data_IF_491184687356
#
_entry.id   IF_491184687356
#
_cell.length_a   1.000
_cell.length_b   1.000
_cell.length_c   1.000
_cell.angle_alpha   90.00
_cell.angle_beta   90.00
_cell.angle_gamma   90.00
#
_symmetry.space_group_name_H-M   'P 1'
#
loop_
_entity.id
_entity.type
_entity.pdbx_description
1 polymer ?
#
# COMPACT_ATOMS: atom_id res chain seq x y z
N UNK A 1 0.07 20.94 -9.04
CA UNK A 1 1.17 20.52 -10.00
C UNK A 1 1.31 18.91 -9.99
N UNK A 2 1.10 18.21 -11.18
CA UNK A 2 1.22 16.57 -10.82
C UNK A 2 2.54 16.71 -11.24
N UNK A 3 3.00 16.86 -12.55
CA UNK A 3 4.07 17.26 -13.10
C UNK A 3 5.52 17.04 -12.36
N UNK A 4 5.49 17.95 -10.74
CA UNK A 4 6.05 17.71 -10.18
C UNK A 4 6.53 16.66 -8.96
N UNK A 5 5.66 15.69 -9.21
CA UNK A 5 5.65 14.19 -8.89
C UNK A 5 7.00 13.50 -9.16
N UNK A 6 7.38 13.71 -10.74
CA UNK A 6 8.28 12.66 -10.68
C UNK A 6 9.61 13.26 -10.06
N UNK A 7 9.69 14.39 -9.53
CA UNK A 7 10.93 14.74 -9.05
C UNK A 7 10.81 14.65 -7.60
N UNK A 8 9.88 14.38 -7.05
CA UNK A 8 9.74 14.46 -5.78
C UNK A 8 9.89 11.87 -5.71
N UNK A 9 9.41 11.65 -6.75
CA UNK A 9 9.94 10.21 -6.71
C UNK A 9 11.29 9.87 -6.72
N UNK A 10 11.81 10.64 -7.64
CA UNK A 10 13.42 10.64 -7.99
C UNK A 10 14.21 11.19 -6.84
N UNK A 11 14.08 11.84 -5.89
CA UNK A 11 14.73 11.84 -4.40
C UNK A 11 14.17 10.48 -3.53
N UNK A 12 12.52 10.10 -3.65
CA UNK A 12 12.36 9.23 -2.69
C UNK A 12 13.19 8.13 -3.03
N UNK A 13 13.12 7.86 -4.28
CA UNK A 13 13.76 6.26 -5.06
C UNK A 13 15.36 6.24 -4.79
N UNK A 14 16.00 7.91 -4.89
CA UNK A 14 17.72 7.99 -4.57
C UNK A 14 18.06 7.49 -3.01
N UNK A 15 17.32 7.88 -1.90
CA UNK A 15 17.72 7.48 -1.11
C UNK A 15 17.19 6.00 -0.61
N UNK A 16 16.74 5.58 -1.40
CA UNK A 16 15.88 4.03 -1.04
C UNK A 16 17.06 3.42 -1.72
N UNK A 17 17.67 3.54 -2.34
CA UNK A 17 18.60 2.93 -3.57
C UNK A 17 19.78 2.91 -2.88
N UNK A 18 20.41 4.25 -2.33
CA UNK A 18 21.71 4.27 -1.37
C UNK A 18 21.72 3.80 0.20
N UNK A 19 20.21 3.83 0.43
CA UNK A 19 20.12 2.39 1.90
C UNK A 19 20.04 1.22 1.53
N UNK A 20 20.38 0.82 0.20
CA UNK A 20 20.47 -0.61 -0.10
C UNK A 20 19.40 -1.14 -0.32
N UNK A 21 17.95 -0.78 -0.39
CA UNK A 21 16.80 -1.58 -0.61
C UNK A 21 16.93 -2.65 -1.11
N UNK A 22 16.29 -3.58 -0.66
CA UNK A 22 15.90 -5.11 -1.58
C UNK A 22 15.03 -5.09 -2.57
N UNK A 23 13.61 -4.44 -2.76
CA UNK A 23 13.35 -4.14 -3.53
C UNK A 23 12.23 -3.09 -3.69
N UNK A 24 12.08 -2.13 -4.75
CA UNK A 24 11.86 -0.78 -4.75
C UNK A 24 10.01 -0.53 -6.03
N UNK A 25 9.32 0.42 -5.52
CA UNK A 25 8.34 0.24 -6.09
C UNK A 25 8.49 2.19 -6.66
N UNK A 26 8.31 2.65 -7.81
CA UNK A 26 8.23 4.27 -7.67
C UNK A 26 7.27 4.14 -8.11
N UNK A 27 6.46 5.34 -7.91
CA UNK A 27 4.99 6.13 -8.20
C UNK A 27 5.28 6.63 -9.36
N UNK A 28 3.78 6.49 -10.25
CA UNK A 28 3.75 7.24 -11.41
C UNK A 28 3.40 8.95 -10.74
N UNK A 29 3.33 9.80 -12.31
CA UNK A 29 3.05 11.22 -11.44
C UNK A 29 1.75 11.75 -11.15
N UNK A 30 0.91 10.78 -11.75
CA UNK A 30 -0.59 10.63 -11.83
C UNK A 30 -1.25 9.83 -10.95
N UNK A 31 -0.56 9.43 -9.72
CA UNK A 31 -1.01 8.71 -8.82
C UNK A 31 -2.04 9.39 -7.84
N UNK A 32 -1.58 10.58 -7.47
CA UNK A 32 -3.32 11.31 -7.15
C UNK A 32 -4.10 11.46 -8.16
N UNK A 33 -4.38 10.86 -8.80
CA UNK A 33 -5.49 10.77 -9.92
C UNK A 33 -6.44 9.47 -10.48
N UNK A 34 -5.46 8.78 -10.89
CA UNK A 34 -5.76 7.21 -11.28
C UNK A 34 -4.68 6.15 -11.28
N UNK A 35 -4.92 5.15 -11.26
CA UNK A 35 -3.90 3.60 -11.47
C UNK A 35 -3.29 4.19 -12.94
N UNK A 36 -1.50 3.80 -12.86
CA UNK A 36 -1.24 4.57 -13.73
C UNK A 36 -0.96 3.86 -15.55
N UNK A 37 -1.05 5.17 -16.11
CA UNK A 37 -1.31 4.78 -17.67
C UNK A 37 0.33 4.12 -18.31
N UNK A 38 0.02 3.17 -18.99
CA UNK A 38 1.02 2.77 -20.14
C UNK A 38 2.23 3.71 -20.16
N UNK A 39 2.26 5.32 -20.34
CA UNK A 39 3.23 5.60 -20.45
C UNK A 39 3.88 6.96 -19.30
N UNK A 40 2.28 6.54 -17.94
CA UNK A 40 3.12 7.23 -16.71
C UNK A 40 4.12 5.93 -16.40
N UNK A 41 3.34 4.52 -16.46
CA UNK A 41 4.44 3.65 -16.10
C UNK A 41 5.52 3.57 -16.12
N UNK A 42 5.94 4.15 -17.58
CA UNK A 42 7.06 3.69 -17.96
C UNK A 42 8.28 5.40 -17.99
N UNK A 43 7.56 6.39 -17.44
CA UNK A 43 8.28 7.37 -16.42
C UNK A 43 8.65 6.98 -15.37
N UNK A 44 7.86 6.22 -14.05
CA UNK A 44 8.18 5.58 -13.10
C UNK A 44 9.34 4.65 -13.29
N UNK A 45 9.44 3.89 -14.02
CA UNK A 45 10.22 2.63 -14.34
C UNK A 45 11.93 3.50 -14.87
N UNK A 46 11.78 4.47 -15.41
CA UNK A 46 12.96 5.66 -16.11
C UNK A 46 13.62 5.91 -14.74
N UNK A 47 12.95 6.44 -14.03
CA UNK A 47 13.60 7.12 -12.22
C UNK A 47 14.77 5.77 -12.04
N UNK A 48 14.08 4.93 -11.74
CA UNK A 48 15.14 3.37 -11.19
C UNK A 48 16.28 3.53 -12.16
N UNK A 49 15.76 3.38 -13.26
CA UNK A 49 16.58 2.90 -14.43
C UNK A 49 18.04 4.16 -14.89
N UNK A 50 17.32 5.20 -14.48
CA UNK A 50 18.57 6.21 -14.47
C UNK A 50 19.15 6.29 -13.41
N UNK A 51 18.51 6.32 -12.25
CA UNK A 51 19.28 6.37 -11.09
C UNK A 51 20.61 4.91 -11.37
N UNK A 52 20.24 3.60 -11.40
CA UNK A 52 20.86 2.70 -11.40
C UNK A 52 22.39 2.41 -12.57
N UNK A 53 21.73 3.36 -13.73
CA UNK A 53 22.53 2.92 -15.09
C UNK A 53 23.35 4.22 -15.49
N UNK A 54 22.54 5.44 -14.73
CA UNK A 54 22.99 7.07 -15.19
C UNK A 54 24.21 7.25 -14.26
N UNK A 55 22.99 7.34 -12.81
CA UNK A 55 23.88 8.04 -11.65
C UNK A 55 25.28 7.51 -11.14
N UNK A 56 26.32 8.52 -11.24
CA UNK A 56 27.45 7.83 -11.31
C UNK A 56 28.10 7.22 -9.51
N UNK A 57 27.23 8.08 -8.63
CA UNK A 57 27.24 8.02 -7.02
C UNK A 57 26.66 6.65 -6.47
N UNK A 58 25.82 5.63 -7.58
CA UNK A 58 24.90 5.00 -7.47
C UNK A 58 26.00 3.75 -7.71
N UNK A 59 27.20 4.04 -8.44
CA UNK A 59 28.21 2.79 -8.72
C UNK A 59 28.89 2.34 -7.14
N UNK A 60 28.95 3.58 -6.44
CA UNK A 60 29.57 3.03 -4.90
C UNK A 60 27.88 2.29 -3.92
N UNK A 61 28.21 1.35 -3.28
CA UNK A 61 26.89 0.37 -3.06
C UNK A 61 26.71 0.94 -1.46
N UNK A 62 27.67 1.69 -0.54
CA UNK A 62 27.64 2.32 0.70
C UNK A 62 27.94 3.62 0.50
N UNK A 63 26.84 4.53 -0.08
CA UNK A 63 27.34 5.79 -0.47
C UNK A 63 27.12 6.73 1.07
N UNK A 64 26.38 6.11 1.74
CA UNK A 64 25.85 6.85 3.29
C UNK A 64 27.15 6.49 4.24
N UNK A 65 27.60 5.68 4.65
CA UNK A 65 28.75 5.09 5.25
C UNK A 65 29.75 6.38 5.50
N UNK A 66 29.35 6.60 6.68
CA UNK A 66 31.00 7.76 7.34
C UNK A 66 30.20 9.07 7.25
N UNK A 67 29.03 9.25 7.07
CA UNK A 67 28.61 10.82 7.04
C UNK A 67 28.00 11.10 8.15
N UNK A 68 28.41 12.13 9.03
CA UNK A 68 28.30 12.60 9.79
C UNK A 68 26.80 12.37 10.09
N UNK A 69 26.06 13.29 9.71
CA UNK A 69 24.53 13.26 9.88
C UNK A 69 23.71 12.06 9.55
N UNK A 70 24.21 11.09 8.75
CA UNK A 70 23.47 10.11 8.49
C UNK A 70 23.91 9.05 9.80
N UNK A 71 25.06 8.96 10.32
CA UNK A 71 25.38 8.22 11.70
C UNK A 71 24.27 9.00 12.62
N UNK A 72 24.24 10.34 12.95
CA UNK A 72 23.61 10.93 13.80
C UNK A 72 22.24 10.93 13.65
N UNK A 73 21.53 10.43 12.80
CA UNK A 73 19.67 10.64 12.45
C UNK A 73 19.85 8.79 12.56
N UNK A 74 20.69 8.29 12.49
CA UNK A 74 20.38 6.68 12.40
C UNK A 74 20.36 6.03 13.81
N UNK A 75 20.88 7.11 15.05
CA UNK A 75 21.09 6.90 16.04
C UNK A 75 19.93 7.37 16.67
N UNK A 76 19.56 8.81 16.20
CA UNK A 76 18.39 9.25 16.86
C UNK A 76 16.66 8.73 16.56
N UNK A 77 16.77 8.08 15.36
CA UNK A 77 15.93 7.34 14.55
C UNK A 77 15.39 6.06 15.52
N UNK A 78 16.75 5.16 15.32
CA UNK A 78 17.30 3.91 15.96
C UNK A 78 16.21 4.12 17.63
N UNK A 79 16.77 5.20 18.83
CA UNK A 79 16.10 5.43 19.81
C UNK A 79 15.00 5.54 20.01
N UNK A 80 14.46 6.04 19.05
CA UNK A 80 12.88 6.95 18.84
C UNK A 80 12.44 5.68 18.82
N UNK A 81 12.61 4.39 17.76
CA UNK A 81 11.71 3.81 17.71
C UNK A 81 12.09 2.37 18.89
N UNK A 82 13.07 2.17 19.66
CA UNK A 82 13.23 1.71 21.01
C UNK A 82 11.78 1.90 21.70
N UNK A 83 11.94 3.52 21.76
CA UNK A 83 11.01 3.86 22.85
C UNK A 83 9.76 4.01 22.51
N UNK A 84 9.46 3.79 21.10
CA UNK A 84 8.07 3.40 20.53
C UNK A 84 7.64 1.91 20.75
N UNK A 85 8.49 1.10 21.50
CA UNK A 85 8.32 -0.53 21.17
C UNK A 85 8.45 -0.37 23.09
N UNK A 86 8.54 0.07 23.91
CA UNK A 86 8.17 0.29 24.94
C UNK A 86 6.91 0.96 25.38
N UNK A 87 6.51 1.90 24.74
CA UNK A 87 5.07 2.43 24.72
C UNK A 87 4.24 1.38 24.19
N UNK A 88 4.32 0.76 23.46
CA UNK A 88 3.69 -0.61 23.08
C UNK A 88 3.47 -1.74 24.33
N UNK A 89 4.76 -1.51 24.75
CA UNK A 89 4.96 -3.11 25.61
C UNK A 89 3.90 -2.83 26.76
N UNK A 90 4.59 -1.52 27.60
CA UNK A 90 3.77 -1.03 28.38
C UNK A 90 1.89 -0.94 28.23
N UNK A 91 1.97 -1.23 27.05
CA UNK A 91 0.19 -1.81 26.67
C UNK A 91 -0.01 -2.78 26.36
N UNK A 92 0.29 -4.05 26.88
CA UNK A 92 0.03 -5.33 26.59
C UNK A 92 0.96 -6.09 24.89
N UNK A 93 1.77 -5.18 24.28
CA UNK A 93 2.24 -5.74 23.39
C UNK A 93 1.47 -4.78 22.06
N UNK A 94 1.47 -5.71 20.66
CA UNK A 94 0.75 -4.80 19.65
C UNK A 94 -0.78 -5.22 20.07
N UNK A 95 -1.48 -6.30 20.21
CA UNK A 95 -2.77 -6.94 20.27
C UNK A 95 -3.08 -5.82 21.47
N UNK A 96 -2.52 -5.83 22.79
CA UNK A 96 -3.21 -4.79 23.87
C UNK A 96 -3.49 -3.09 23.14
N UNK A 97 -2.27 -2.95 22.40
CA UNK A 97 -2.32 -1.64 21.98
C UNK A 97 -3.94 -1.10 21.06
N UNK A 98 -3.65 -2.57 19.96
CA UNK A 98 -4.75 -2.48 19.08
C UNK A 98 -5.86 -2.96 19.61
N UNK A 99 -6.13 -3.15 20.84
CA UNK A 99 -7.67 -3.26 21.34
C UNK A 99 -7.92 -1.79 22.15
N UNK A 100 -6.77 -1.23 22.33
CA UNK A 100 -7.40 0.49 22.82
C UNK A 100 -7.23 1.03 21.76
N UNK A 101 -6.94 0.66 20.84
CA UNK A 101 -7.12 1.70 19.73
C UNK A 101 -5.64 2.67 18.99
N UNK A 102 -4.07 2.03 19.87
CA UNK A 102 -3.26 3.13 20.35
C UNK A 102 -2.73 3.30 18.88
N UNK A 103 -2.06 2.59 18.15
CA UNK A 103 -1.35 2.59 16.71
C UNK A 103 -2.53 3.54 15.57
N UNK A 104 -3.72 3.13 15.88
CA UNK A 104 -4.79 4.33 15.22
C UNK A 104 -5.03 5.42 15.81
N UNK A 105 -5.26 5.83 16.91
CA UNK A 105 -5.06 7.13 17.37
C UNK A 105 -3.85 7.73 16.86
N UNK A 106 -2.63 7.48 17.07
CA UNK A 106 -1.52 7.89 16.52
C UNK A 106 -1.43 8.39 15.33
N UNK A 107 -1.76 7.46 14.51
CA UNK A 107 -1.90 7.22 12.97
C UNK A 107 -2.74 8.67 12.55
N UNK A 108 -4.22 8.97 13.13
CA UNK A 108 -5.09 9.67 12.83
C UNK A 108 -4.08 11.07 13.52
N UNK A 109 -3.87 11.21 14.70
CA UNK A 109 -3.26 12.18 15.34
C UNK A 109 -1.79 13.24 14.49
N UNK A 110 -1.15 12.38 13.95
CA UNK A 110 -0.17 12.93 12.88
C UNK A 110 -0.56 13.15 11.91
N UNK A 111 -1.64 12.71 11.12
CA UNK A 111 -2.38 13.08 9.67
C UNK A 111 -3.04 14.32 10.20
N UNK A 112 -3.64 14.57 11.15
CA UNK A 112 -4.35 15.79 11.27
C UNK A 112 -3.31 17.06 11.22
N UNK A 113 -1.85 16.61 12.07
CA UNK A 113 -0.70 17.49 12.57
C UNK A 113 -0.58 18.05 11.10
N UNK A 114 -0.07 16.97 9.90
CA UNK A 114 0.04 17.24 8.55
C UNK A 114 -0.63 17.71 7.94
N UNK A 115 -1.88 17.29 7.70
CA UNK A 115 -2.66 18.04 7.48
C UNK A 115 -3.16 20.35 7.57
N UNK A 116 -3.13 19.83 8.84
CA UNK A 116 -2.97 21.03 9.47
C UNK A 116 -1.84 22.32 9.08
N UNK A 117 -1.08 21.44 8.67
CA UNK A 117 0.47 22.80 8.61
C UNK A 117 0.31 22.41 7.09
N UNK A 118 -0.45 21.66 6.43
CA UNK A 118 0.12 21.21 4.60
C UNK A 118 -1.26 22.57 4.20
N UNK A 119 -2.25 23.10 5.16
CA UNK A 119 -2.96 23.78 4.49
C UNK A 119 -3.19 25.23 5.25
N UNK A 120 -2.17 25.11 6.44
CA UNK A 120 -1.92 26.39 6.94
C UNK A 120 -0.59 27.42 6.32
N UNK A 121 -0.04 26.50 5.59
CA UNK A 121 1.54 26.59 5.11
C UNK A 121 2.62 26.56 5.31
N UNK A 122 2.91 26.29 7.00
CA UNK A 122 3.91 26.05 7.90
C UNK A 122 4.75 24.65 7.23
N UNK A 123 3.91 24.31 6.62
CA UNK A 123 4.53 22.97 5.91
C UNK A 123 4.54 23.42 4.27
N UNK A 124 5.84 23.62 3.77
CA UNK A 124 5.56 24.22 2.06
C UNK A 124 5.70 22.80 1.67
N UNK A 125 4.74 23.26 0.42
CA UNK A 125 4.37 21.92 -0.83
C UNK A 125 4.36 22.70 -1.76
N UNK A 126 5.17 22.95 -2.51
CA UNK A 126 5.14 23.37 -4.04
C UNK A 126 4.37 22.89 -4.80
N UNK A 127 3.92 23.79 -5.67
CA UNK A 127 2.61 23.54 -6.45
C UNK A 127 1.58 23.24 -6.14
N UNK A 128 1.41 23.22 -4.92
CA UNK A 128 0.15 22.87 -3.33
C UNK A 128 -0.30 24.18 -2.81
N UNK A 129 0.25 24.90 -1.95
CA UNK A 129 0.38 25.60 -1.10
C UNK A 129 1.27 26.93 -1.55
N UNK A 130 1.99 26.94 -1.79
CA UNK A 130 3.36 28.14 -2.46
C UNK A 130 3.45 27.49 -3.86
N UNK A 131 4.56 28.79 -4.12
CA UNK A 131 5.17 28.57 -5.52
C UNK A 131 3.71 27.77 -6.40
N UNK A 132 2.50 28.47 -6.26
CA UNK A 132 1.61 28.26 -7.26
C UNK A 132 1.35 28.50 -9.08
N UNK A 133 1.01 27.30 -9.82
CA UNK A 133 0.66 27.80 -11.44
C UNK A 133 0.08 29.01 -12.03
N UNK A 134 0.22 30.61 -11.97
CA UNK A 134 -0.14 31.62 -12.39
C UNK A 134 -1.47 31.56 -13.40
N UNK A 135 -0.88 30.40 -14.35
CA UNK A 135 -1.97 29.86 -15.65
C UNK A 135 -3.07 28.76 -15.03
N UNK A 136 -3.08 28.44 -14.13
CA UNK A 136 -4.00 27.02 -13.67
C UNK A 136 -5.17 27.51 -13.47
N UNK A 137 -5.77 27.51 -14.15
CA UNK A 137 -7.50 27.69 -14.25
C UNK A 137 -8.26 26.77 -13.16
N UNK A 138 -9.08 27.12 -12.26
CA UNK A 138 -9.81 26.31 -11.45
C UNK A 138 -11.04 25.67 -11.94
N UNK A 139 -11.61 26.06 -14.06
CA UNK A 139 -12.24 25.92 -14.24
C UNK A 139 -12.05 25.04 -15.35
N UNK A 140 -10.84 24.42 -15.32
CA UNK A 140 -10.73 23.84 -16.82
C UNK A 140 -9.65 22.30 -15.96
N UNK A 141 -10.81 21.39 -15.93
CA UNK A 141 -9.88 19.73 -15.81
C UNK A 141 -9.15 19.63 -16.69
N UNK A 142 -8.13 19.19 -16.33
CA UNK A 142 -7.48 18.52 -17.38
C UNK A 142 -7.76 17.17 -17.95
N UNK A 143 -7.72 17.34 -19.23
CA UNK A 143 -8.35 15.51 -19.06
C UNK A 143 -7.29 14.55 -19.07
N UNK A 144 -6.96 14.12 -18.29
CA UNK A 144 -6.46 12.63 -17.59
C UNK A 144 -7.45 11.26 -17.82
N UNK A 145 -6.36 10.74 -18.87
CA UNK A 145 -7.68 9.55 -19.05
C UNK A 145 -7.25 8.21 -17.66
N UNK A 146 -8.72 7.93 -17.22
CA UNK A 146 -8.89 7.08 -16.17
C UNK A 146 -9.10 6.07 -16.42
N UNK A 147 -7.87 4.96 -16.10
CA UNK A 147 -7.87 3.78 -15.93
C UNK A 147 -9.33 3.19 -15.23
N UNK A 148 -10.32 2.75 -16.06
CA UNK A 148 -11.22 2.32 -15.80
C UNK A 148 -11.66 0.82 -16.33
N UNK A 149 -12.04 -0.15 -15.38
CA UNK A 149 -12.86 -1.10 -16.19
C UNK A 149 -14.21 -1.34 -17.12
N UNK A 150 -13.67 -1.92 -17.88
CA UNK A 150 -15.54 -1.77 -19.18
C UNK A 150 -16.23 -2.59 -18.42
N UNK A 151 -17.23 -2.21 -19.02
CA UNK A 151 -18.77 -3.04 -18.87
C UNK A 151 -18.44 -4.63 -19.40
N UNK A 152 -17.65 -4.94 -21.09
CA UNK A 152 -17.42 -6.01 -21.15
C UNK A 152 -16.56 -7.33 -20.04
N UNK A 153 -15.22 -6.58 -19.41
CA UNK A 153 -15.16 -6.92 -19.00
C UNK A 153 -15.36 -7.68 -17.10
N UNK A 154 -16.05 -6.41 -16.80
CA UNK A 154 -17.35 -6.91 -15.40
C UNK A 154 -18.10 -8.02 -16.17
N UNK A 155 -19.06 -7.96 -17.43
CA UNK A 155 -19.36 -9.13 -17.89
C UNK A 155 -19.05 -10.61 -17.81
N UNK A 156 -17.60 -10.36 -18.51
CA UNK A 156 -16.71 -11.18 -18.51
C UNK A 156 -16.43 -12.44 -17.43
N UNK A 157 -16.38 -11.31 -16.05
CA UNK A 157 -15.67 -11.95 -15.31
C UNK A 157 -17.31 -12.23 -13.90
N UNK A 158 -17.94 -11.96 -14.08
CA UNK A 158 -19.72 -12.58 -14.08
C UNK A 158 -19.82 -13.89 -14.55
N UNK A 159 -19.55 -14.13 -16.00
CA UNK A 159 -20.12 -15.24 -16.43
C UNK A 159 -18.69 -16.45 -16.30
N UNK A 160 -17.46 -16.00 -16.34
CA UNK A 160 -16.34 -17.02 -15.80
C UNK A 160 -16.54 -17.39 -14.37
N UNK A 161 -17.15 -16.55 -13.34
CA UNK A 161 -17.67 -16.99 -12.33
C UNK A 161 -18.58 -17.56 -12.02
N UNK A 162 -19.94 -17.09 -12.90
CA UNK A 162 -21.15 -18.27 -12.42
C UNK A 162 -20.64 -19.54 -13.53
N UNK A 163 -19.90 -20.04 -14.48
CA UNK A 163 -19.59 -21.08 -15.31
C UNK A 163 -18.62 -21.90 -14.30
N UNK A 164 -17.62 -20.80 -13.66
CA UNK A 164 -16.74 -22.23 -12.63
C UNK A 164 -17.55 -22.40 -11.79
N UNK A 165 -18.47 -21.47 -10.54
CA UNK A 165 -19.59 -21.91 -10.00
C UNK A 165 -20.42 -23.23 -10.56
N UNK A 166 -20.47 -23.33 -11.47
CA UNK A 166 -21.78 -24.33 -11.90
C UNK A 166 -20.80 -25.52 -12.41
N UNK A 167 -19.82 -25.50 -12.75
CA UNK A 167 -19.09 -26.72 -12.69
C UNK A 167 -18.35 -27.10 -12.12
N UNK A 168 -18.14 -26.75 -10.99
CA UNK A 168 -17.68 -27.15 -9.68
C UNK A 168 -19.06 -27.56 -8.35
N UNK A 169 -19.81 -27.17 -8.82
CA UNK A 169 -20.98 -27.48 -7.62
C UNK A 169 -21.19 -28.02 -6.22
N UNK A 170 -21.30 -29.91 -6.96
CA UNK A 170 -21.03 -30.90 -6.29
C UNK A 170 -19.32 -30.94 -5.36
N UNK A 171 -18.31 -30.79 -6.11
CA UNK A 171 -17.26 -30.64 -4.87
C UNK A 171 -17.14 -29.49 -4.19
N UNK A 172 -17.46 -28.27 -4.50
CA UNK A 172 -17.73 -27.00 -3.99
C UNK A 172 -18.25 -27.20 -2.47
N UNK A 173 -19.29 -27.78 -2.39
CA UNK A 173 -20.28 -28.25 -1.36
C UNK A 173 -19.44 -28.66 -0.04
N UNK A 174 -18.65 -30.03 -0.86
CA UNK A 174 -17.77 -30.77 0.34
C UNK A 174 -16.60 -29.97 0.72
N UNK A 175 -16.07 -29.40 -0.36
CA UNK A 175 -14.82 -28.62 0.40
C UNK A 175 -14.96 -27.55 1.29
N UNK A 176 -16.23 -27.05 1.34
CA UNK A 176 -16.64 -25.84 1.73
C UNK A 176 -17.17 -26.52 3.56
N UNK A 177 -17.75 -27.64 3.24
CA UNK A 177 -17.72 -28.10 4.46
C UNK A 177 -16.69 -28.66 5.22
N UNK A 178 -15.45 -29.26 4.61
CA UNK A 178 -14.00 -29.68 4.93
C UNK A 178 -13.42 -28.29 5.72
N UNK A 179 -13.37 -27.04 4.45
CA UNK A 179 -12.97 -26.01 5.31
C UNK A 179 -13.55 -25.79 6.70
N UNK A 180 -14.97 -25.57 6.93
CA UNK A 180 -15.78 -25.31 8.07
C UNK A 180 -14.97 -25.59 9.17
N UNK A 181 -15.24 -27.19 8.87
CA UNK A 181 -15.02 -28.66 9.54
C UNK A 181 -13.57 -28.18 10.11
N UNK A 182 -12.24 -28.05 9.35
CA UNK A 182 -11.20 -27.68 9.57
C UNK A 182 -10.72 -26.52 10.43
N UNK A 183 -11.66 -25.33 10.37
CA UNK A 183 -11.37 -24.14 10.91
C UNK A 183 -12.43 -24.39 12.47
N UNK A 184 -13.33 -24.85 12.56
CA UNK A 184 -14.05 -25.50 14.17
C UNK A 184 -13.28 -26.04 14.40
N UNK A 185 -12.26 -27.34 14.39
CA UNK A 185 -11.54 -28.11 14.57
C UNK A 185 -9.94 -27.82 14.97
N UNK A 186 -9.83 -26.48 14.95
CA UNK A 186 -8.22 -25.85 15.13
C UNK A 186 -7.37 -26.67 13.97
N UNK A 187 -7.06 -27.10 13.29
CA UNK A 187 -6.59 -28.00 11.92
C UNK A 187 -6.16 -26.73 11.04
N UNK A 188 -5.19 -27.09 10.55
CA UNK A 188 -4.53 -26.44 9.45
C UNK A 188 -5.44 -25.78 8.15
N UNK A 189 -6.20 -25.22 8.31
CA UNK A 189 -7.01 -24.52 7.24
C UNK A 189 -6.67 -23.90 5.90
N UNK A 190 -5.21 -23.50 5.96
CA UNK A 190 -4.46 -23.37 4.58
C UNK A 190 -4.15 -24.48 3.73
N UNK A 191 -4.09 -25.86 4.61
CA UNK A 191 -3.93 -27.06 3.87
C UNK A 191 -5.40 -27.12 2.92
N UNK A 192 -6.29 -27.02 3.99
CA UNK A 192 -7.98 -27.16 3.17
C UNK A 192 -8.09 -26.38 1.95
N UNK A 193 -7.45 -24.93 1.67
CA UNK A 193 -7.13 -23.84 1.09
C UNK A 193 -6.94 -24.70 -0.24
N UNK A 194 -5.73 -25.19 0.08
CA UNK A 194 -5.14 -26.00 -1.42
C UNK A 194 -5.57 -26.51 -2.30
N UNK A 195 -6.73 -26.81 -1.67
CA UNK A 195 -7.97 -27.90 -2.44
C UNK A 195 -9.47 -27.12 -3.34
N UNK A 196 -9.29 -26.30 -2.17
CA UNK A 196 -10.74 -25.23 -1.47
C UNK A 196 -10.77 -24.49 -2.70
N UNK A 197 -9.50 -23.54 -3.39
CA UNK A 197 -9.33 -23.05 -4.10
C UNK A 197 -9.52 -23.56 -5.50
N UNK A 198 -9.13 -24.87 -5.83
CA UNK A 198 -9.60 -25.37 -7.59
C UNK A 198 -11.11 -25.60 -7.27
N UNK A 199 -12.14 -25.23 -6.58
CA UNK A 199 -13.33 -25.87 -6.61
C UNK A 199 -14.31 -24.90 -6.20
N UNK A 200 -13.69 -23.89 -5.55
CA UNK A 200 -14.87 -22.85 -4.79
C UNK A 200 -14.04 -21.38 -5.15
N UNK A 201 -14.75 -20.56 -5.14
CA UNK A 201 -14.70 -18.89 -5.59
C UNK A 201 -14.04 -18.36 -4.15
N UNK A 202 -13.77 -17.33 -4.36
CA UNK A 202 -12.97 -16.12 -2.89
C UNK A 202 -14.51 -16.00 -2.29
N UNK A 203 -15.79 -15.92 -3.18
CA UNK A 203 -16.60 -15.43 -2.50
C UNK A 203 -17.25 -16.36 -1.70
N UNK A 204 -17.44 -17.50 -2.00
CA UNK A 204 -17.74 -19.20 -1.43
C UNK A 204 -16.88 -19.19 -0.22
N UNK A 205 -15.34 -19.02 -0.41
CA UNK A 205 -14.45 -18.88 1.00
C UNK A 205 -14.84 -18.55 1.91
N UNK A 206 -14.74 -17.36 0.98
CA UNK A 206 -15.01 -15.66 2.45
C UNK A 206 -16.46 -16.19 3.02
N UNK A 207 -17.56 -15.91 3.04
CA UNK A 207 -18.56 -16.43 3.27
C UNK A 207 -18.40 -17.41 4.10
N UNK A 208 -18.00 -19.20 3.65
CA UNK A 208 -17.88 -19.92 4.60
C UNK A 208 -16.72 -19.75 6.17
N UNK A 209 -15.53 -19.03 5.61
CA UNK A 209 -15.31 -18.49 7.00
C UNK A 209 -16.12 -17.45 7.74
N UNK A 210 -16.79 -16.25 7.45
CA UNK A 210 -18.16 -15.69 7.92
C UNK A 210 -18.85 -16.69 8.67
N UNK A 211 -19.38 -17.98 8.13
CA UNK A 211 -20.26 -18.74 8.78
C UNK A 211 -19.53 -18.75 10.37
N UNK A 212 -18.35 -19.28 10.49
CA UNK A 212 -17.64 -20.01 11.21
C UNK A 212 -16.64 -19.05 12.61
N UNK A 213 -16.08 -18.06 11.89
CA UNK A 213 -14.97 -17.20 12.31
C UNK A 213 -15.76 -16.16 12.12
N UNK A 214 -17.07 -15.47 12.41
CA UNK A 214 -17.51 -14.59 12.21
C UNK A 214 -16.96 -13.42 11.53
N UNK A 215 -17.50 -11.35 11.14
CA UNK A 215 -16.72 -10.92 10.03
C UNK A 215 -16.15 -9.77 11.27
N UNK A 216 -14.87 -9.62 10.52
CA UNK A 216 -14.42 -8.15 11.26
C UNK A 216 -15.28 -7.21 12.06
N UNK A 217 -15.52 -6.75 13.00
CA UNK A 217 -15.53 -5.50 13.70
C UNK A 217 -15.04 -4.25 13.88
N UNK A 218 -15.57 -3.26 13.04
CA UNK A 218 -14.86 -2.06 13.01
C UNK A 218 -14.97 -1.65 15.16
N UNK A 219 -13.58 -1.42 15.50
CA UNK A 219 -13.03 -1.33 16.20
C UNK A 219 -13.64 0.40 16.22
N UNK A 220 -14.28 1.07 17.23
CA UNK A 220 -14.44 2.87 17.10
C UNK A 220 -12.37 3.03 16.73
#
# INVERSE_FOLDING_TARGET
EMDFNDIRTTLQALIAIYDNANSLHTNAYDEAITTPSAESVRRALAIQLIINREWGLAVNENPLQGSFIIDQLTDLVEEAVLTEFDRLTERGGVLGAMETGYQRGRIQDESMLYEQRKHDGSLPIIGVNTFLNPEASPEAPRKVELARATEDEKRSQLDRVHAFQAAHRSEAEAELARLKGAAIAHDNVFAVLMDAARVCSLGEITEAFFEVGGAYRRNV
#
